data_IF_726459742210
#
_entry.id   IF_726459742210
#
_cell.length_a   1.000
_cell.length_b   1.000
_cell.length_c   1.000
_cell.angle_alpha   90.00
_cell.angle_beta   90.00
_cell.angle_gamma   90.00
#
_symmetry.space_group_name_H-M   'P 1'
#
loop_
_entity.id
_entity.type
_entity.pdbx_description
1 polymer ?
#
# COMPACT_ATOMS: atom_id res chain seq x y z
N UNK A 1 25.15 -10.06 -52.16
CA UNK A 1 25.85 -11.29 -50.92
C UNK A 1 25.08 -10.95 -50.02
N UNK A 2 23.87 -11.32 -49.94
CA UNK A 2 22.86 -10.91 -48.74
C UNK A 2 23.39 -11.85 -47.71
N UNK A 3 24.17 -11.58 -46.77
CA UNK A 3 24.70 -12.27 -45.70
C UNK A 3 22.74 -12.77 -44.63
N UNK A 4 23.18 -13.99 -44.71
CA UNK A 4 21.67 -14.25 -43.95
C UNK A 4 22.31 -14.27 -42.92
N UNK A 5 21.66 -13.75 -41.49
CA UNK A 5 21.86 -13.34 -40.32
C UNK A 5 21.66 -14.80 -39.65
N UNK A 6 21.73 -15.50 -38.94
CA UNK A 6 21.06 -16.64 -38.41
C UNK A 6 20.81 -16.11 -36.75
N UNK A 7 20.03 -16.96 -36.41
CA UNK A 7 19.41 -16.30 -35.02
C UNK A 7 20.42 -17.18 -34.10
N UNK A 8 21.31 -16.49 -32.98
CA UNK A 8 22.05 -17.07 -32.32
C UNK A 8 21.49 -17.75 -31.18
N UNK A 9 20.12 -17.88 -31.25
CA UNK A 9 19.60 -18.90 -29.78
C UNK A 9 19.23 -20.31 -30.56
N UNK A 10 18.79 -20.41 -31.93
CA UNK A 10 18.33 -21.58 -32.24
C UNK A 10 19.08 -21.75 -33.93
N UNK A 11 19.36 -21.40 -34.32
CA UNK A 11 20.72 -21.15 -35.21
C UNK A 11 19.17 -21.29 -36.77
N UNK A 12 18.17 -20.61 -36.65
CA UNK A 12 17.53 -20.46 -37.76
C UNK A 12 17.73 -19.25 -38.68
N UNK A 13 17.78 -19.31 -40.09
CA UNK A 13 18.07 -18.39 -40.82
C UNK A 13 17.02 -17.25 -40.36
N UNK A 14 17.41 -15.80 -40.76
CA UNK A 14 16.58 -14.52 -40.11
C UNK A 14 16.48 -13.76 -41.67
N UNK A 15 15.53 -13.57 -41.34
CA UNK A 15 14.88 -12.66 -42.06
C UNK A 15 15.41 -11.13 -42.53
N UNK A 16 16.12 -10.81 -43.68
CA UNK A 16 16.52 -9.12 -43.17
C UNK A 16 15.84 -8.00 -42.58
N UNK A 17 16.18 -7.64 -41.46
CA UNK A 17 15.63 -6.35 -40.83
C UNK A 17 14.59 -7.23 -39.66
N UNK A 18 14.79 -8.38 -39.60
CA UNK A 18 13.85 -9.02 -38.56
C UNK A 18 14.48 -8.57 -37.51
N UNK A 19 12.97 -8.09 -36.21
CA UNK A 19 13.20 -7.74 -34.86
C UNK A 19 13.03 -9.05 -33.68
N UNK A 20 12.74 -10.21 -34.38
CA UNK A 20 12.58 -11.21 -33.76
C UNK A 20 12.77 -12.54 -34.34
N UNK A 21 13.04 -13.58 -33.77
CA UNK A 21 13.00 -14.98 -34.71
C UNK A 21 11.73 -15.38 -34.67
N UNK A 22 11.45 -16.06 -36.11
CA UNK A 22 10.03 -16.55 -36.15
C UNK A 22 9.83 -17.97 -35.54
N UNK A 23 11.33 -18.55 -35.36
CA UNK A 23 11.62 -19.79 -34.92
C UNK A 23 11.15 -20.00 -33.70
N UNK A 24 11.95 -19.05 -32.77
CA UNK A 24 12.01 -19.62 -31.16
C UNK A 24 11.56 -18.34 -30.45
N UNK A 25 11.46 -17.47 -30.76
CA UNK A 25 10.94 -15.92 -30.61
C UNK A 25 11.68 -14.55 -29.87
N UNK A 26 12.83 -15.37 -30.47
CA UNK A 26 14.35 -14.30 -29.72
C UNK A 26 14.12 -13.24 -29.89
N UNK A 27 14.55 -11.97 -28.85
CA UNK A 27 14.16 -10.43 -29.81
C UNK A 27 15.62 -10.58 -30.26
N UNK A 28 15.57 -9.87 -31.63
CA UNK A 28 16.83 -9.64 -32.46
C UNK A 28 17.03 -8.05 -31.96
N UNK A 29 16.56 -7.36 -31.83
CA UNK A 29 16.57 -6.24 -30.82
C UNK A 29 16.96 -5.68 -29.69
N UNK A 30 17.23 -4.55 -28.98
CA UNK A 30 17.75 -4.74 -27.75
C UNK A 30 16.41 -3.82 -27.51
N UNK A 31 15.11 -4.32 -26.07
CA UNK A 31 14.31 -3.76 -26.02
C UNK A 31 14.67 -2.42 -25.56
N UNK A 32 13.81 -0.98 -26.23
CA UNK A 32 14.26 0.18 -25.33
C UNK A 32 13.76 0.67 -23.91
N UNK A 33 14.84 0.95 -23.47
CA UNK A 33 14.99 1.20 -22.15
C UNK A 33 13.88 2.59 -21.95
N UNK A 34 12.58 2.40 -21.30
CA UNK A 34 11.64 3.00 -20.35
C UNK A 34 12.78 3.90 -19.32
N UNK A 35 13.54 4.25 -18.65
CA UNK A 35 14.36 4.86 -18.25
C UNK A 35 15.43 5.46 -18.68
N UNK A 36 15.34 6.68 -18.03
CA UNK A 36 17.16 7.53 -18.15
C UNK A 36 18.28 7.16 -17.87
N UNK A 37 18.95 6.92 -19.56
CA UNK A 37 20.63 6.14 -19.56
C UNK A 37 21.19 6.87 -18.09
N UNK A 38 22.37 5.11 -17.56
CA UNK A 38 23.57 6.61 -16.93
C UNK A 38 22.99 6.21 -15.55
N UNK A 39 22.31 6.03 -14.93
CA UNK A 39 22.34 5.89 -13.53
C UNK A 39 22.08 3.86 -13.13
N UNK A 40 23.00 3.41 -12.25
CA UNK A 40 23.46 2.64 -11.89
C UNK A 40 22.50 1.75 -11.08
N UNK A 41 22.74 0.31 -11.06
CA UNK A 41 21.66 -0.38 -10.02
C UNK A 41 21.92 -0.52 -8.67
N UNK A 42 23.11 0.50 -8.35
CA UNK A 42 23.58 0.63 -7.46
C UNK A 42 23.46 1.46 -6.40
N UNK A 43 23.30 2.60 -7.39
CA UNK A 43 22.73 3.93 -6.91
C UNK A 43 20.45 3.46 -7.16
N UNK A 44 20.18 3.31 -7.68
CA UNK A 44 18.96 2.98 -7.63
C UNK A 44 18.77 1.85 -5.73
N UNK A 45 19.48 0.71 -5.76
CA UNK A 45 19.25 0.31 -4.67
C UNK A 45 19.44 1.42 -3.21
N UNK A 46 20.39 1.96 -3.31
CA UNK A 46 20.75 3.39 -2.36
C UNK A 46 19.18 4.06 -2.05
N UNK A 47 18.59 4.67 -2.77
CA UNK A 47 17.57 5.59 -3.08
C UNK A 47 16.28 4.39 -2.69
N UNK A 48 16.32 3.14 -2.63
CA UNK A 48 15.40 1.75 -2.60
C UNK A 48 15.97 2.05 -0.73
N UNK A 49 16.93 2.10 -0.19
CA UNK A 49 16.96 1.76 0.76
C UNK A 49 16.60 3.16 1.77
N UNK A 50 17.10 4.53 1.20
CA UNK A 50 16.08 5.91 1.79
C UNK A 50 14.83 5.42 1.93
N UNK A 51 14.40 5.36 0.63
CA UNK A 51 12.60 5.03 0.86
C UNK A 51 12.31 4.20 1.90
N UNK A 52 12.82 2.97 2.02
CA UNK A 52 12.24 1.78 3.07
C UNK A 52 13.01 2.42 4.46
N UNK A 53 13.85 3.63 4.39
CA UNK A 53 14.10 3.99 5.90
C UNK A 53 12.73 4.42 6.15
N UNK A 54 12.74 5.60 5.00
CA UNK A 54 11.20 6.53 5.71
C UNK A 54 10.13 5.86 5.92
N UNK A 55 9.93 4.67 5.90
CA UNK A 55 8.69 3.73 6.21
C UNK A 55 8.51 4.14 7.82
N UNK A 56 9.57 4.20 9.00
CA UNK A 56 9.05 4.82 10.06
C UNK A 56 8.38 6.23 10.09
N UNK A 57 8.12 7.20 9.53
CA UNK A 57 7.77 8.69 9.10
C UNK A 57 6.31 8.12 8.33
N UNK A 58 6.05 7.55 7.69
CA UNK A 58 5.10 7.43 6.56
C UNK A 58 4.17 5.98 6.76
N UNK A 59 4.61 4.75 7.39
CA UNK A 59 3.89 3.91 7.53
C UNK A 59 3.58 3.63 9.23
N UNK A 60 2.36 4.78 9.87
CA UNK A 60 2.42 4.70 11.09
C UNK A 60 1.80 3.70 11.94
N UNK A 61 2.01 2.61 12.32
CA UNK A 61 1.36 1.71 12.88
C UNK A 61 0.53 1.91 14.44
N UNK A 62 -0.54 1.87 14.49
CA UNK A 62 -1.22 2.37 15.20
C UNK A 62 -1.79 1.39 16.04
N UNK A 63 -1.98 1.61 17.67
CA UNK A 63 -2.63 0.64 18.67
C UNK A 63 -3.86 0.09 18.16
N UNK A 64 -4.71 -1.00 17.94
CA UNK A 64 -5.90 -1.16 18.11
C UNK A 64 -6.39 -0.41 19.01
N UNK A 65 -6.22 -0.35 20.31
CA UNK A 65 -6.61 0.43 21.59
C UNK A 65 -7.22 1.77 20.95
N UNK A 66 -6.75 2.63 19.75
CA UNK A 66 -6.97 3.82 19.44
C UNK A 66 -8.78 3.51 19.07
N UNK A 67 -9.60 2.41 18.63
CA UNK A 67 -10.75 2.27 18.22
C UNK A 67 -11.80 2.15 19.25
N UNK A 68 -10.87 1.86 20.09
CA UNK A 68 -11.79 1.85 22.07
C UNK A 68 -12.06 3.48 22.37
N UNK A 69 -11.24 4.15 22.45
CA UNK A 69 -10.85 5.67 23.10
C UNK A 69 -11.94 6.48 22.71
N UNK A 70 -12.53 6.78 21.87
CA UNK A 70 -13.79 7.19 21.55
C UNK A 70 -15.42 6.83 22.58
N UNK A 71 -14.87 5.58 22.69
CA UNK A 71 -15.89 4.90 23.02
C UNK A 71 -16.04 4.55 24.52
N UNK A 72 -15.10 4.63 25.16
CA UNK A 72 -14.27 4.27 26.66
C UNK A 72 -15.09 6.43 27.04
N UNK A 73 -14.62 7.30 26.23
CA UNK A 73 -14.95 8.74 26.24
C UNK A 73 -16.65 8.99 26.45
N UNK A 74 -17.49 8.20 26.29
CA UNK A 74 -18.89 7.94 25.53
C UNK A 74 -19.62 7.51 26.65
N UNK A 75 -18.63 6.48 26.89
CA UNK A 75 -19.56 5.18 27.86
C UNK A 75 -18.83 5.73 29.64
N UNK A 76 -17.88 6.13 29.93
CA UNK A 76 -17.60 6.57 31.05
C UNK A 76 -18.99 7.91 31.32
N UNK A 77 -18.57 9.19 30.72
CA UNK A 77 -19.18 10.37 30.70
C UNK A 77 -21.00 10.02 30.66
N UNK A 78 -21.37 9.25 29.94
CA UNK A 78 -22.91 7.97 30.08
C UNK A 78 -23.36 8.07 31.62
N UNK A 79 -22.39 6.74 32.17
CA UNK A 79 -22.25 6.52 33.18
C UNK A 79 -22.32 7.22 34.24
N UNK A 80 -21.47 8.09 34.16
CA UNK A 80 -21.10 9.15 35.55
C UNK A 80 -22.76 10.13 35.32
N UNK A 81 -22.83 10.74 34.20
CA UNK A 81 -24.07 10.85 34.13
C UNK A 81 -24.99 10.74 34.89
N UNK A 82 -25.78 9.35 33.73
CA UNK A 82 -26.51 8.71 34.28
C UNK A 82 -26.43 8.38 36.74
N UNK A 83 -25.47 8.52 36.52
CA UNK A 83 -25.12 7.80 39.10
C UNK A 83 -25.52 9.09 39.32
N UNK A 84 -25.04 10.70 38.62
CA UNK A 84 -25.43 11.69 39.25
C UNK A 84 -26.80 12.15 38.80
N UNK A 85 -27.83 11.62 37.88
CA UNK A 85 -29.21 12.10 37.61
C UNK A 85 -30.22 11.88 38.64
N UNK A 86 -29.64 11.12 39.70
CA UNK A 86 -30.77 10.94 41.25
C UNK A 86 -30.05 12.01 42.42
N UNK A 87 -29.30 12.55 41.93
CA UNK A 87 -28.49 13.51 43.02
C UNK A 87 -29.25 15.23 42.59
N UNK A 88 -28.96 16.05 43.61
CA UNK A 88 -29.48 17.33 43.70
C UNK A 88 -28.22 18.01 42.75
N UNK A 89 -27.52 17.58 42.19
CA UNK A 89 -26.24 17.50 41.47
C UNK A 89 -26.89 17.61 39.75
N UNK A 90 -28.00 17.58 39.10
CA UNK A 90 -28.08 17.13 37.84
C UNK A 90 -27.89 18.26 36.83
N UNK A 91 -27.24 19.74 37.05
CA UNK A 91 -26.80 20.36 36.32
C UNK A 91 -25.05 20.29 36.04
N UNK A 92 -24.51 19.41 37.39
CA UNK A 92 -23.33 18.67 36.72
C UNK A 92 -23.25 17.17 36.36
N UNK A 93 -24.30 16.82 36.35
CA UNK A 93 -24.64 15.43 35.82
C UNK A 93 -24.67 15.81 34.22
N UNK A 94 -24.95 16.42 33.74
CA UNK A 94 -25.33 17.45 32.18
C UNK A 94 -23.94 17.73 31.84
N UNK A 95 -22.86 18.33 32.69
CA UNK A 95 -21.97 19.03 32.26
C UNK A 95 -21.07 18.00 32.16
N UNK A 96 -20.75 17.05 32.89
CA UNK A 96 -19.85 15.90 32.97
C UNK A 96 -20.25 15.35 31.44
N UNK A 97 -21.52 14.97 31.05
CA UNK A 97 -21.75 13.95 29.92
C UNK A 97 -21.48 14.53 28.90
N UNK A 98 -21.67 16.19 28.69
CA UNK A 98 -21.73 16.99 27.58
C UNK A 98 -20.02 16.90 27.31
N UNK A 99 -19.09 17.08 28.68
CA UNK A 99 -17.91 17.53 28.86
C UNK A 99 -17.24 15.76 27.36
N UNK A 100 -17.56 14.75 28.51
CA UNK A 100 -17.32 13.35 27.45
C UNK A 100 -18.01 13.31 26.40
N UNK A 101 -19.00 13.92 26.19
CA UNK A 101 -19.35 13.22 24.14
C UNK A 101 -18.47 14.29 23.64
N UNK A 102 -17.85 15.71 24.12
CA UNK A 102 -17.19 16.23 23.25
C UNK A 102 -15.53 15.68 23.37
N UNK A 103 -15.49 15.17 24.42
CA UNK A 103 -14.12 14.59 24.47
C UNK A 103 -13.81 13.27 23.44
N UNK A 104 -14.98 12.36 23.72
CA UNK A 104 -14.94 11.31 22.34
C UNK A 104 -15.41 11.88 20.85
N UNK A 105 -16.25 12.67 21.05
CA UNK A 105 -16.13 13.93 19.01
C UNK A 105 -14.55 13.75 18.81
N UNK A 106 -13.79 14.54 20.04
CA UNK A 106 -12.46 14.57 19.54
C UNK A 106 -11.57 13.77 19.24
N UNK A 107 -11.61 12.93 20.04
CA UNK A 107 -10.56 11.25 19.90
C UNK A 107 -10.68 10.88 18.94
N UNK A 108 -12.44 10.73 18.07
CA UNK A 108 -12.77 10.45 17.07
C UNK A 108 -12.54 10.99 15.79
N UNK A 109 -12.65 12.33 15.51
CA UNK A 109 -11.77 13.03 14.48
C UNK A 109 -10.35 13.29 14.65
N UNK A 110 -9.45 12.54 15.55
CA UNK A 110 -8.25 12.21 15.41
C UNK A 110 -8.13 11.25 15.33
N UNK A 111 -8.76 10.34 15.54
CA UNK A 111 -8.59 8.67 14.78
C UNK A 111 -8.74 8.75 13.66
N UNK A 112 -9.59 9.12 13.24
CA UNK A 112 -10.00 9.35 11.40
C UNK A 112 -9.02 9.97 10.91
N UNK A 113 -8.71 11.00 11.13
CA UNK A 113 -7.37 12.42 10.91
C UNK A 113 -6.05 10.83 10.65
N UNK A 114 -5.80 10.23 11.58
CA UNK A 114 -4.79 9.50 11.62
C UNK A 114 -5.08 7.87 11.13
N UNK A 115 -6.05 7.67 10.55
CA UNK A 115 -6.25 6.58 9.48
C UNK A 115 -5.86 7.23 8.57
N UNK A 116 -6.55 8.56 7.48
CA UNK A 116 -6.51 8.86 6.23
C UNK A 116 -4.58 9.56 6.00
N UNK A 117 -4.34 10.36 7.29
CA UNK A 117 -3.05 10.70 6.90
C UNK A 117 -1.81 9.39 6.62
N UNK A 118 -1.99 8.72 7.70
CA UNK A 118 -1.03 7.35 7.73
C UNK A 118 -1.27 7.18 6.28
N UNK A 119 -2.56 6.82 5.48
CA UNK A 119 -2.06 6.22 4.36
C UNK A 119 -2.10 6.88 3.11
N UNK A 120 -2.34 8.04 3.08
CA UNK A 120 -1.99 9.08 2.18
C UNK A 120 -0.44 9.32 2.41
N UNK A 121 0.88 9.38 3.04
CA UNK A 121 1.86 9.21 3.50
C UNK A 121 2.26 8.13 2.76
N UNK A 122 1.93 6.77 3.38
CA UNK A 122 2.33 5.62 2.89
C UNK A 122 2.18 5.08 1.61
N UNK A 123 0.98 5.68 0.51
CA UNK A 123 0.72 6.07 -1.29
C UNK A 123 1.84 6.55 -1.69
N UNK A 124 2.21 7.62 -1.10
CA UNK A 124 3.23 8.38 -1.95
C UNK A 124 4.38 7.90 -1.48
N UNK A 125 5.11 7.59 -0.38
CA UNK A 125 6.00 6.84 -0.42
C UNK A 125 6.15 5.57 -1.50
N UNK A 126 5.09 4.61 -1.57
CA UNK A 126 5.12 3.14 -2.02
C UNK A 126 5.05 3.59 -3.99
N UNK A 127 4.40 4.61 -4.26
CA UNK A 127 4.47 5.12 -5.44
C UNK A 127 6.30 5.80 -5.46
N UNK A 128 6.75 6.36 -4.94
CA UNK A 128 7.76 6.43 -5.29
C UNK A 128 8.56 5.29 -5.04
N UNK A 129 8.54 4.53 -4.41
CA UNK A 129 9.63 3.23 -4.02
C UNK A 129 9.30 1.80 -5.34
N UNK A 130 7.92 2.01 -5.59
CA UNK A 130 7.65 1.04 -6.67
C UNK A 130 8.50 1.22 -7.66
N UNK A 131 8.02 2.56 -8.13
CA UNK A 131 8.83 3.23 -9.52
C UNK A 131 10.64 2.98 -9.75
N UNK A 132 11.33 3.14 -8.36
CA UNK A 132 12.64 2.90 -8.17
C UNK A 132 12.78 1.40 -8.79
N UNK A 133 11.99 0.75 -7.60
CA UNK A 133 11.84 -1.13 -7.58
C UNK A 133 12.12 -1.39 -9.19
N UNK A 134 11.05 -0.72 -10.34
CA UNK A 134 11.00 -1.17 -11.49
C UNK A 134 12.83 -0.62 -12.00
N UNK A 135 13.17 0.74 -11.98
CA UNK A 135 14.03 0.95 -12.72
C UNK A 135 15.07 0.37 -12.04
N UNK A 136 15.34 -0.22 -10.97
CA UNK A 136 16.44 -0.88 -10.33
C UNK A 136 16.08 -2.52 -10.61
N UNK A 137 15.13 -3.06 -11.22
CA UNK A 137 15.02 -4.36 -11.97
C UNK A 137 15.32 -4.35 -13.42
N UNK A 138 15.16 -3.33 -14.07
CA UNK A 138 15.56 -3.18 -15.31
C UNK A 138 16.80 -2.87 -16.08
N UNK A 139 17.49 -1.84 -14.85
CA UNK A 139 18.92 -1.78 -14.53
C UNK A 139 20.08 -2.91 -14.80
N UNK A 140 19.33 -3.60 -13.15
CA UNK A 140 19.84 -4.73 -13.05
C UNK A 140 20.15 -5.84 -13.90
N UNK A 141 19.25 -6.06 -14.90
CA UNK A 141 19.01 -6.89 -15.86
C UNK A 141 20.15 -6.32 -17.32
N UNK A 142 19.98 -5.30 -17.31
CA UNK A 142 21.00 -4.98 -18.61
C UNK A 142 22.45 -5.06 -18.05
N UNK A 143 22.86 -4.82 -16.48
CA UNK A 143 23.97 -5.16 -16.14
C UNK A 143 24.34 -6.47 -16.02
N UNK A 144 23.51 -7.28 -16.23
CA UNK A 144 23.27 -9.05 -15.79
C UNK A 144 23.40 -9.59 -17.34
N UNK A 145 22.98 -8.40 -18.25
CA UNK A 145 22.76 -9.48 -19.59
C UNK A 145 21.46 -10.12 -19.62
N UNK A 146 20.01 -9.95 -18.92
CA UNK A 146 19.20 -10.87 -18.53
C UNK A 146 18.12 -9.85 -19.17
N UNK A 147 17.94 -9.06 -19.36
CA UNK A 147 17.08 -8.17 -19.73
C UNK A 147 15.57 -8.44 -21.15
N UNK A 148 16.08 -9.30 -21.62
CA UNK A 148 14.57 -9.98 -22.30
C UNK A 148 13.89 -11.10 -21.65
N UNK A 149 14.84 -11.45 -20.97
CA UNK A 149 13.77 -12.57 -19.57
C UNK A 149 13.34 -11.74 -18.95
N UNK A 150 13.82 -10.82 -18.64
CA UNK A 150 12.98 -9.60 -17.22
C UNK A 150 12.12 -8.69 -18.14
N UNK A 151 12.14 -8.94 -19.28
CA UNK A 151 10.85 -7.35 -19.69
C UNK A 151 9.45 -8.05 -19.95
N UNK A 152 9.23 -9.08 -19.66
CA UNK A 152 7.70 -9.17 -19.25
C UNK A 152 7.12 -8.79 -18.29
N UNK A 153 8.37 -9.24 -17.06
CA UNK A 153 7.74 -9.15 -15.75
C UNK A 153 7.97 -7.52 -15.61
N UNK A 154 8.95 -6.79 -16.37
CA UNK A 154 9.22 -5.28 -16.42
C UNK A 154 7.94 -4.88 -16.75
N UNK A 155 7.25 -4.98 -17.93
CA UNK A 155 6.30 -4.19 -18.60
C UNK A 155 5.07 -4.59 -17.69
N UNK A 156 4.52 -5.83 -16.97
CA UNK A 156 3.93 -6.20 -15.63
C UNK A 156 3.82 -5.34 -14.60
N UNK A 157 4.77 -4.82 -13.93
CA UNK A 157 5.81 -4.05 -13.14
C UNK A 157 5.15 -2.32 -13.20
N UNK A 158 5.27 -2.33 -14.29
CA UNK A 158 4.85 -0.89 -14.80
C UNK A 158 3.31 -0.62 -15.59
N UNK A 159 2.73 -1.63 -15.72
CA UNK A 159 0.80 -1.45 -15.91
C UNK A 159 0.58 -1.55 -14.44
N UNK A 160 1.22 -2.33 -13.13
CA UNK A 160 0.37 -2.02 -11.89
C UNK A 160 0.45 -1.16 -11.30
N UNK A 161 2.29 -0.29 -11.79
CA UNK A 161 2.43 0.67 -11.27
C UNK A 161 1.50 1.92 -11.92
N UNK A 162 0.83 2.08 -13.18
CA UNK A 162 0.16 2.64 -14.05
C UNK A 162 -1.41 3.23 -13.54
N UNK A 163 -1.39 1.64 -12.72
CA UNK A 163 -3.03 1.28 -12.70
C UNK A 163 -3.24 1.85 -11.52
N UNK A 164 -2.41 1.86 -10.58
CA UNK A 164 -2.00 2.39 -8.87
C UNK A 164 -2.38 3.78 -8.89
N UNK A 165 -1.27 4.10 -9.81
CA UNK A 165 -1.04 6.30 -9.80
C UNK A 165 -2.59 6.56 -10.52
N UNK A 166 -3.46 5.64 -10.83
CA UNK A 166 -4.56 6.42 -11.50
C UNK A 166 -5.74 6.12 -10.38
N UNK A 167 -5.64 5.08 -9.83
CA UNK A 167 -6.54 4.34 -8.75
C UNK A 167 -6.43 5.02 -7.11
N UNK A 168 -4.93 5.55 -6.70
CA UNK A 168 -4.88 5.52 -5.38
C UNK A 168 -4.58 6.91 -5.09
N UNK A 169 -5.21 8.12 -5.94
CA UNK A 169 -4.93 9.52 -5.41
C UNK A 169 -5.01 9.71 -4.11
N UNK A 170 -4.18 10.24 -3.32
CA UNK A 170 -4.51 10.68 -1.81
C UNK A 170 -5.37 11.81 -1.77
N UNK A 171 -6.09 11.52 -0.43
CA UNK A 171 -7.15 12.41 -0.18
C UNK A 171 -7.05 13.45 0.84
N UNK A 172 -7.54 14.66 0.66
CA UNK A 172 -7.34 15.56 1.71
C UNK A 172 -7.96 14.96 3.38
N UNK A 173 -6.67 14.90 4.61
CA UNK A 173 -7.28 15.10 5.69
C UNK A 173 -8.20 15.63 6.26
N UNK A 174 -8.48 16.59 5.90
CA UNK A 174 -9.33 17.78 6.10
C UNK A 174 -10.88 16.90 6.04
N UNK A 175 -11.18 15.57 5.00
CA UNK A 175 -12.30 15.10 5.64
C UNK A 175 -12.56 14.54 6.62
N UNK A 176 -11.69 13.95 7.45
CA UNK A 176 -12.02 13.97 9.01
C UNK A 176 -12.75 14.76 9.75
N UNK A 177 -12.91 16.01 9.19
CA UNK A 177 -14.11 17.11 10.03
C UNK A 177 -15.26 16.85 9.09
N UNK A 178 -15.48 16.24 8.09
CA UNK A 178 -16.77 16.59 7.39
C UNK A 178 -17.69 16.06 8.24
N UNK A 179 -17.95 14.87 8.55
CA UNK A 179 -18.64 14.89 9.60
C UNK A 179 -19.79 15.62 10.83
N UNK A 180 -19.05 16.87 10.98
CA UNK A 180 -19.72 17.76 11.58
C UNK A 180 -20.51 18.56 11.23
N UNK A 181 -20.56 18.28 9.71
CA UNK A 181 -21.90 18.84 8.81
C UNK A 181 -23.11 18.21 9.33
N UNK A 182 -24.55 19.08 9.69
CA UNK A 182 -25.64 18.81 9.84
C UNK A 182 -26.40 17.79 8.81
N UNK A 183 -26.53 16.43 8.94
CA UNK A 183 -27.08 15.47 7.84
C UNK A 183 -26.12 15.23 7.22
N UNK A 184 -25.32 15.86 6.13
CA UNK A 184 -24.85 15.62 4.97
C UNK A 184 -23.53 15.02 5.81
N UNK A 185 -22.95 15.65 6.57
CA UNK A 185 -21.55 14.92 7.85
C UNK A 185 -21.50 13.29 8.09
N UNK A 186 -22.65 12.78 8.26
CA UNK A 186 -23.42 11.42 8.48
C UNK A 186 -23.48 10.40 7.04
N UNK A 187 -23.51 11.27 5.99
CA UNK A 187 -23.48 10.91 4.86
C UNK A 187 -22.03 10.64 4.11
N UNK A 188 -21.29 11.88 4.45
CA UNK A 188 -20.15 12.03 4.26
C UNK A 188 -18.92 11.18 5.25
N UNK A 189 -19.11 10.87 6.48
CA UNK A 189 -18.63 9.91 7.25
C UNK A 189 -18.76 8.50 6.62
N UNK A 190 -20.10 8.06 6.35
CA UNK A 190 -19.68 6.70 5.78
C UNK A 190 -19.36 6.13 4.60
N UNK A 191 -19.10 7.52 4.24
CA UNK A 191 -18.35 7.21 2.67
C UNK A 191 -16.97 6.76 2.70
N UNK A 192 -16.49 8.17 3.87
CA UNK A 192 -15.08 8.05 4.50
C UNK A 192 -14.61 6.14 4.98
N UNK A 193 -15.48 5.46 5.98
CA UNK A 193 -15.50 4.36 6.28
C UNK A 193 -15.56 3.15 5.14
N UNK A 194 -16.43 3.99 4.10
CA UNK A 194 -16.62 2.85 2.57
C UNK A 194 -15.00 3.20 1.94
N UNK A 195 -14.32 4.36 2.06
CA UNK A 195 -13.41 4.38 1.27
C UNK A 195 -12.39 3.51 1.93
N UNK A 196 -12.28 3.78 3.52
CA UNK A 196 -11.12 3.09 4.20
C UNK A 196 -11.40 1.73 4.25
N UNK A 197 -12.30 0.76 4.05
CA UNK A 197 -12.57 -0.11 4.05
C UNK A 197 -12.48 -0.78 2.84
N UNK A 198 -13.21 -0.46 1.43
CA UNK A 198 -12.68 -1.21 0.59
C UNK A 198 -11.13 -0.87 -0.23
N UNK A 199 -10.83 0.25 -0.14
CA UNK A 199 -9.29 0.96 -0.31
C UNK A 199 -8.09 -0.36 -0.35
N UNK A 200 -8.56 -0.82 1.60
CA UNK A 200 -7.62 -1.39 1.79
C UNK A 200 -6.72 -2.96 1.14
N UNK A 201 -8.20 -3.62 0.53
CA UNK A 201 -7.64 -4.92 0.13
C UNK A 201 -7.70 -4.79 -1.64
N UNK A 202 -8.49 -3.38 -1.87
CA UNK A 202 -7.87 -3.48 -3.70
C UNK A 202 -6.33 -3.09 -3.53
N UNK A 203 -5.92 -2.15 -3.32
CA UNK A 203 -4.53 -1.66 -2.56
C UNK A 203 -3.59 -2.80 -2.40
N UNK A 204 -4.12 -3.52 -1.29
CA UNK A 204 -3.30 -4.66 -0.93
C UNK A 204 -2.82 -6.02 -2.05
N UNK A 205 -4.07 -5.99 -3.14
CA UNK A 205 -3.97 -7.07 -3.77
C UNK A 205 -3.00 -6.35 -4.99
N UNK A 206 -2.96 -4.98 -5.30
CA UNK A 206 -2.31 -4.67 -6.47
C UNK A 206 -0.20 -4.73 -5.70
N UNK A 207 -0.19 -4.32 -4.67
CA UNK A 207 0.85 -4.74 -3.75
C UNK A 207 1.65 -6.04 -3.86
N UNK A 208 0.53 -6.85 -3.75
CA UNK A 208 1.11 -8.37 -3.83
C UNK A 208 1.30 -8.84 -5.27
N UNK A 209 0.34 -7.95 -5.94
CA UNK A 209 0.69 -8.54 -7.84
C UNK A 209 2.49 -8.05 -8.58
N UNK A 210 2.58 -6.97 -8.04
CA UNK A 210 3.85 -5.76 -7.97
C UNK A 210 5.07 -6.81 -6.71
N UNK A 211 4.75 -7.10 -6.04
CA UNK A 211 5.88 -7.78 -4.99
C UNK A 211 6.42 -8.95 -5.78
N UNK A 212 5.02 -9.90 -6.28
CA UNK A 212 5.36 -11.42 -6.70
C UNK A 212 6.40 -11.12 -8.08
N UNK A 213 5.99 -10.61 -8.91
CA UNK A 213 7.03 -9.70 -10.16
C UNK A 213 7.95 -9.49 -10.08
N UNK A 214 8.09 -8.61 -8.74
CA UNK A 214 9.45 -8.09 -8.13
C UNK A 214 10.48 -9.65 -7.88
N UNK A 215 9.79 -10.42 -6.92
CA UNK A 215 10.25 -11.66 -6.81
C UNK A 215 10.51 -12.24 -8.04
N UNK A 216 9.81 -12.71 -8.71
CA UNK A 216 10.45 -13.15 -9.70
C UNK A 216 10.79 -12.86 -10.73
N UNK A 217 11.41 -11.43 -11.19
CA UNK A 217 12.36 -11.00 -12.09
C UNK A 217 13.33 -10.38 -11.12
N UNK A 218 13.58 -10.83 -9.66
CA UNK A 218 14.66 -10.76 -9.35
C UNK A 218 15.18 -11.89 -9.15
N UNK A 219 14.59 -13.06 -9.07
CA UNK A 219 15.50 -14.81 -9.68
C UNK A 219 15.74 -14.56 -10.58
N UNK A 220 15.29 -14.07 -11.88
CA UNK A 220 15.78 -14.13 -13.28
C UNK A 220 17.30 -13.30 -12.92
N UNK A 221 16.95 -12.59 -12.44
CA UNK A 221 18.63 -11.26 -11.97
C UNK A 221 19.11 -12.37 -11.23
N UNK A 222 19.34 -12.89 -10.64
CA UNK A 222 19.85 -13.69 -9.77
C UNK A 222 20.52 -13.23 -8.43
N UNK A 223 19.07 -12.63 -8.08
CA UNK A 223 19.18 -11.85 -6.76
C UNK A 223 17.84 -12.54 -5.80
N UNK A 224 18.47 -13.25 -4.60
CA UNK A 224 17.25 -14.11 -3.79
C UNK A 224 15.97 -13.39 -2.93
N UNK A 225 15.53 -12.93 -3.66
CA UNK A 225 14.63 -11.54 -3.21
C UNK A 225 13.26 -12.69 -2.39
N UNK A 226 12.93 -12.93 -1.24
CA UNK A 226 11.54 -13.46 -0.98
C UNK A 226 10.68 -13.39 -1.73
N UNK A 227 9.46 -14.46 -1.80
CA UNK A 227 8.16 -14.14 -2.74
C UNK A 227 7.68 -13.64 -1.11
N UNK A 228 6.41 -12.38 -1.69
CA UNK A 228 5.74 -11.88 -0.54
C UNK A 228 5.10 -12.27 0.24
N UNK A 229 4.41 -12.25 1.31
CA UNK A 229 3.75 -13.05 2.32
C UNK A 229 2.33 -13.13 1.99
N UNK A 230 1.42 -13.88 2.79
CA UNK A 230 0.48 -14.42 2.37
C UNK A 230 0.03 -12.66 2.52
N UNK A 231 -1.30 -12.51 1.85
CA UNK A 231 -2.47 -11.50 2.29
C UNK A 231 -2.97 -11.06 3.18
N UNK A 232 -2.88 -9.99 3.66
CA UNK A 232 -3.50 -9.11 4.65
C UNK A 232 -3.52 -7.90 4.10
N UNK A 233 -4.78 -7.03 4.14
CA UNK A 233 -6.28 -7.62 4.55
C UNK A 233 -6.84 -8.41 3.46
N UNK A 234 -7.62 -9.07 4.32
CA UNK A 234 -9.04 -9.92 2.86
C UNK A 234 -10.20 -8.98 2.94
N UNK A 235 -10.75 -9.20 1.65
CA UNK A 235 -11.71 -8.67 1.11
C UNK A 235 -13.21 -8.66 2.10
N UNK A 236 -13.63 -7.62 2.66
CA UNK A 236 -14.73 -7.32 3.63
C UNK A 236 -15.86 -6.53 2.35
N UNK A 237 -16.98 -7.29 2.70
CA UNK A 237 -18.49 -5.95 2.65
C UNK A 237 -18.71 -4.90 3.19
N UNK A 238 -18.22 -3.81 2.63
CA UNK A 238 -18.79 -2.52 3.12
C UNK A 238 -20.51 -2.70 3.67
N UNK A 239 -21.00 -3.33 2.56
CA UNK A 239 -22.70 -3.20 2.64
C UNK A 239 -23.21 -3.96 3.86
N UNK A 240 -21.98 -5.29 3.94
CA UNK A 240 -22.67 -5.70 5.35
C UNK A 240 -22.32 -5.01 6.58
N UNK A 241 -21.37 -4.92 6.42
CA UNK A 241 -20.42 -3.73 7.82
C UNK A 241 -21.43 -2.25 8.28
N UNK A 242 -22.14 -1.91 6.89
CA UNK A 242 -22.97 -0.35 7.19
C UNK A 242 -24.47 -1.57 8.12
N UNK A 243 -24.63 -2.50 7.26
CA UNK A 243 -26.16 -3.13 7.41
C UNK A 243 -25.87 -3.60 8.95
N UNK A 244 -24.89 -4.32 9.54
CA UNK A 244 -24.74 -4.46 10.89
C UNK A 244 -24.42 -3.69 11.81
N UNK A 245 -23.81 -2.11 11.46
CA UNK A 245 -23.79 -1.08 11.98
C UNK A 245 -25.00 -0.41 12.59
N UNK A 246 -25.88 -0.46 11.46
CA UNK A 246 -27.57 -0.10 11.75
C UNK A 246 -28.53 -1.09 12.71
N UNK A 247 -28.30 -2.30 12.12
CA UNK A 247 -29.02 -2.71 13.23
C UNK A 247 -28.45 -3.17 14.35
N UNK A 248 -26.45 -3.00 14.67
CA UNK A 248 -26.10 -3.36 15.86
C UNK A 248 -24.94 -2.19 15.90
N UNK A 249 -25.50 -0.67 16.96
CA UNK A 249 -24.77 0.09 16.54
C UNK A 249 -23.06 -0.46 17.42
N UNK A 250 -22.89 -1.22 18.33
CA UNK A 250 -21.65 -1.30 18.71
C UNK A 250 -20.83 -2.24 18.08
N UNK A 251 -21.09 -2.69 16.63
CA UNK A 251 -20.55 -3.32 15.39
C UNK A 251 -19.54 -2.82 14.81
N UNK A 252 -19.92 -0.82 15.06
CA UNK A 252 -19.02 0.60 14.14
C UNK A 252 -17.38 0.11 15.30
N UNK A 253 -17.71 -0.55 16.63
CA UNK A 253 -16.00 -0.24 16.66
C UNK A 253 -15.26 -1.40 16.27
N UNK A 254 -15.90 -3.10 16.28
CA UNK A 254 -15.17 -3.93 15.19
C UNK A 254 -15.04 -3.27 14.23
N UNK A 255 -15.16 -2.24 13.58
CA UNK A 255 -15.41 -2.13 12.17
C UNK A 255 -14.09 -1.28 12.19
N UNK A 256 -13.76 -0.06 13.20
CA UNK A 256 -12.70 0.84 13.70
C UNK A 256 -11.42 -0.16 13.82
N UNK A 257 -11.57 -1.45 14.68
CA UNK A 257 -10.66 -2.08 14.57
C UNK A 257 -10.08 -2.87 13.86
N UNK A 258 -10.57 -3.22 12.59
CA UNK A 258 -10.15 -3.59 11.32
C UNK A 258 -9.70 -2.70 10.76
N UNK A 259 -10.34 -1.46 10.41
CA UNK A 259 -9.69 0.02 9.73
C UNK A 259 -8.62 0.42 10.26
N UNK A 260 -8.13 -0.14 11.60
CA UNK A 260 -7.06 0.03 11.98
C UNK A 260 -6.25 -0.89 11.86
N UNK A 261 -6.20 -2.14 12.22
CA UNK A 261 -5.40 -3.54 12.36
C UNK A 261 -4.96 -4.13 11.16
N UNK A 262 -5.59 -3.74 9.91
CA UNK A 262 -5.72 -4.44 8.73
C UNK A 262 -4.79 -3.52 7.86
N UNK A 263 -4.29 -2.30 8.07
CA UNK A 263 -3.57 -1.36 7.70
C UNK A 263 -1.97 -1.30 8.50
N UNK A 264 -2.01 -2.02 9.36
CA UNK A 264 -1.14 -2.17 10.29
C UNK A 264 -0.23 -3.56 9.75
N UNK A 265 -0.85 -4.85 9.81
CA UNK A 265 -0.77 -5.75 9.19
C UNK A 265 0.25 -5.84 7.81
N UNK A 266 -0.60 -5.10 6.73
CA UNK A 266 0.25 -4.64 5.54
C UNK A 266 1.13 -4.05 5.02
N UNK A 267 1.38 -3.19 6.82
CA UNK A 267 2.56 -2.22 6.58
C UNK A 267 3.87 -3.39 7.35
N UNK A 268 3.39 -4.09 7.97
CA UNK A 268 4.52 -5.23 8.38
C UNK A 268 5.36 -6.06 7.57
N UNK A 269 4.14 -6.82 6.51
CA UNK A 269 3.66 -7.64 5.64
C UNK A 269 5.03 -6.87 4.59
N UNK A 270 4.58 -5.39 4.13
CA UNK A 270 5.83 -4.89 2.81
C UNK A 270 6.84 -4.53 3.71
N UNK A 271 6.65 -4.03 4.96
CA UNK A 271 8.11 -3.82 5.53
C UNK A 271 9.32 -5.17 5.68
N UNK A 272 8.98 -5.98 5.57
CA UNK A 272 9.04 -7.67 6.01
C UNK A 272 9.93 -7.82 4.59
N UNK A 273 8.78 -7.89 3.42
CA UNK A 273 8.96 -7.62 1.47
C UNK A 273 10.47 -6.79 1.36
N UNK A 274 10.19 -5.57 1.64
CA UNK A 274 11.36 -4.47 1.66
C UNK A 274 12.58 -4.80 1.96
N UNK A 275 12.92 -5.04 3.44
CA UNK A 275 14.24 -5.50 4.52
C UNK A 275 14.71 -6.75 3.55
N UNK A 276 13.78 -7.82 3.65
CA UNK A 276 14.60 -8.90 2.31
C UNK A 276 15.02 -8.39 1.36
N UNK A 277 14.37 -8.07 0.21
CA UNK A 277 14.93 -7.16 -1.35
C UNK A 277 16.33 -7.04 -1.30
N UNK A 278 16.44 -5.44 0.11
CA UNK A 278 17.62 -5.11 0.18
C UNK A 278 18.56 -5.78 0.82
N UNK A 279 17.94 -7.18 1.47
CA UNK A 279 19.42 -7.98 1.77
C UNK A 279 19.22 -8.86 0.64
N UNK A 280 18.75 -9.43 -0.17
CA UNK A 280 19.01 -10.00 -1.56
C UNK A 280 19.84 -9.59 -2.85
N UNK A 281 19.56 -8.18 -2.64
CA UNK A 281 20.39 -7.39 -3.53
C UNK A 281 21.90 -6.84 -3.23
N UNK A 282 21.95 -6.72 -1.93
CA UNK A 282 23.20 -6.15 -1.14
C UNK A 282 24.09 -7.82 -1.33
N UNK A 283 24.32 -8.51 -0.89
CA UNK A 283 24.78 -9.90 -0.99
C UNK A 283 25.26 -10.18 -2.34
N UNK A 284 24.90 -9.73 -3.65
CA UNK A 284 25.40 -9.54 -5.01
C UNK A 284 26.48 -8.84 -5.40
N UNK A 285 27.07 -7.61 -4.64
CA UNK A 285 27.78 -7.22 -4.90
C UNK A 285 28.85 -7.15 -4.19
N UNK A 286 28.82 -7.91 -3.08
CA UNK A 286 29.73 -8.40 -2.03
C UNK A 286 31.11 -9.35 -2.31
N UNK A 287 30.71 -9.79 -3.67
CA UNK A 287 31.90 -10.80 -4.36
C UNK A 287 33.13 -10.78 -3.92
N UNK A 288 33.83 -11.19 -3.45
CA UNK A 288 34.60 -12.19 -2.72
C UNK A 288 33.84 -13.25 -3.21
#
# INVERSE_FOLDING_TARGET
MTTESSCPRCGAALDEGANFCGHCGLALVAHPSPFPPGVSSLALRERIAELTAERTNTDEVLSPLWALLPLIAVVFGTFIGILLIFTPSVEISLLIFMVGSIVALALLIILNYKLVDRYNKHLVREASLRRTMIEYTWTRGQERGTTDAIYPYVSALESIDRQALMDEQPRSPLWSLAFLIPIVGVVLYFYMLYFLTRFASVHDDRWHAFAYNIHLSSMVNGDMVPPPLPKYPQERSFILYLLLTIIFSPFLFYWYFKLVDDPNKHFQEMGAFEDGFLTATGRALTGL
#
